data_IF_743783289062
#
_entry.id   IF_743783289062
#
_cell.length_a   1.000
_cell.length_b   1.000
_cell.length_c   1.000
_cell.angle_alpha   90.00
_cell.angle_beta   90.00
_cell.angle_gamma   90.00
#
_symmetry.space_group_name_H-M   'P 1'
#
loop_
_entity.id
_entity.type
_entity.pdbx_description
1 polymer ?
#
# COMPACT_ATOMS: atom_id res chain seq x y z
N UNK A 1 -10.17 2.01 -5.11
CA UNK A 1 -9.45 3.05 -3.18
C UNK A 1 -8.61 3.49 -4.54
N UNK A 2 -8.45 4.84 -4.49
CA UNK A 2 -7.95 5.91 -5.26
C UNK A 2 -6.35 5.96 -4.22
N UNK A 3 -5.08 5.17 -4.51
CA UNK A 3 -4.12 5.45 -3.79
C UNK A 3 -3.27 6.82 -4.57
N UNK A 4 -2.95 7.82 -3.14
CA UNK A 4 -2.17 9.08 -3.96
C UNK A 4 -1.39 8.81 -4.37
N UNK A 5 -0.81 9.68 -5.38
CA UNK A 5 0.52 9.62 -6.17
C UNK A 5 2.02 9.68 -5.47
N UNK A 6 2.63 8.43 -5.63
CA UNK A 6 3.63 7.64 -5.18
C UNK A 6 3.70 7.24 -3.98
N UNK A 7 2.59 6.28 -3.49
CA UNK A 7 2.03 5.70 -2.77
C UNK A 7 2.17 4.46 -2.89
N UNK A 8 2.88 3.98 -1.93
CA UNK A 8 3.16 1.94 -2.41
C UNK A 8 2.69 1.09 -0.94
N UNK A 9 2.49 0.04 -1.51
CA UNK A 9 2.01 -0.82 -0.37
C UNK A 9 2.12 -2.57 -0.80
N UNK A 10 3.18 -2.63 -0.66
CA UNK A 10 3.55 -4.12 -1.42
C UNK A 10 3.72 -5.08 0.02
N UNK A 11 3.74 -6.27 -0.23
CA UNK A 11 3.68 -7.37 0.53
C UNK A 11 4.59 -8.55 0.40
N UNK A 12 5.20 -8.62 1.20
CA UNK A 12 6.47 -9.71 1.03
C UNK A 12 6.18 -10.57 1.85
N UNK A 13 6.23 -12.13 0.90
CA UNK A 13 5.68 -13.20 1.02
C UNK A 13 6.73 -14.06 2.27
N UNK A 14 7.92 -13.80 1.91
CA UNK A 14 8.77 -14.09 2.49
C UNK A 14 9.22 -13.55 4.16
N UNK A 15 9.29 -12.67 4.49
CA UNK A 15 9.29 -11.73 5.83
C UNK A 15 7.99 -11.79 6.53
N UNK A 16 6.82 -11.92 5.35
CA UNK A 16 5.48 -11.80 5.63
C UNK A 16 5.09 -10.58 6.39
N UNK A 17 5.92 -9.44 6.16
CA UNK A 17 5.59 -7.75 6.38
C UNK A 17 5.25 -7.29 5.15
N UNK A 18 4.64 -6.33 5.40
CA UNK A 18 3.86 -4.63 4.40
C UNK A 18 5.14 -4.29 4.26
N UNK A 19 5.79 -3.64 3.38
CA UNK A 19 6.74 -2.14 3.09
C UNK A 19 5.60 -1.45 2.55
N UNK A 20 5.60 -0.29 2.95
CA UNK A 20 4.85 0.94 3.04
C UNK A 20 5.67 1.75 2.73
N UNK A 21 5.79 2.85 1.05
CA UNK A 21 5.95 3.93 1.13
C UNK A 21 4.79 4.79 0.76
N UNK A 22 5.14 6.38 1.70
CA UNK A 22 4.08 7.12 1.71
C UNK A 22 4.55 8.58 1.75
N UNK A 23 4.49 9.18 0.51
CA UNK A 23 5.04 10.75 0.96
C UNK A 23 6.81 10.70 1.21
N UNK A 24 7.71 9.97 0.32
CA UNK A 24 8.79 9.41 0.25
C UNK A 24 9.40 8.61 1.68
N UNK A 25 8.06 8.54 2.75
CA UNK A 25 8.70 7.60 4.24
C UNK A 25 8.53 5.81 3.69
N UNK A 26 9.93 5.20 4.26
CA UNK A 26 9.48 3.91 4.09
C UNK A 26 8.95 3.48 5.08
N UNK A 27 8.23 2.71 5.39
CA UNK A 27 7.50 1.89 7.04
C UNK A 27 7.57 0.70 6.51
N UNK A 28 8.10 -0.54 7.69
CA UNK A 28 7.93 -2.01 7.47
C UNK A 28 6.95 -2.79 8.66
N UNK A 29 6.00 -3.09 8.23
CA UNK A 29 5.01 -3.29 9.06
C UNK A 29 4.55 -5.11 9.25
N UNK A 30 4.52 -5.70 10.39
CA UNK A 30 4.56 -6.74 10.78
C UNK A 30 5.26 -7.39 11.68
N UNK A 31 4.96 -9.07 11.33
CA UNK A 31 4.79 -9.86 10.42
C UNK A 31 3.27 -9.92 10.50
N UNK A 32 2.41 -10.40 9.48
CA UNK A 32 1.44 -10.69 8.63
C UNK A 32 0.77 -12.40 8.85
N UNK A 33 -0.76 -12.53 8.80
CA UNK A 33 -0.94 -13.83 8.63
C UNK A 33 -1.30 -14.16 7.15
N UNK A 34 -1.35 -12.97 6.89
CA UNK A 34 -2.05 -13.07 4.71
C UNK A 34 -1.23 -11.49 4.38
N UNK A 35 -1.65 -11.77 3.15
CA UNK A 35 -1.00 -10.54 1.97
C UNK A 35 -2.29 -9.35 2.42
N UNK A 36 -3.90 -10.18 2.94
CA UNK A 36 -4.79 -9.04 3.18
C UNK A 36 -4.49 -8.60 4.10
N UNK A 37 -4.16 -8.86 4.74
CA UNK A 37 -3.79 -8.40 6.83
C UNK A 37 -2.88 -7.40 6.39
N UNK A 38 -1.83 -7.32 5.66
CA UNK A 38 -0.68 -6.66 5.19
C UNK A 38 -1.14 -5.35 4.35
N UNK A 39 -2.21 -5.77 3.37
CA UNK A 39 -2.62 -4.73 2.68
C UNK A 39 -3.73 -3.70 3.55
N UNK A 40 -4.77 -4.41 4.50
CA UNK A 40 -5.28 -3.52 5.25
C UNK A 40 -4.44 -2.59 6.18
N UNK A 41 -3.39 -3.39 6.96
CA UNK A 41 -2.35 -2.67 7.71
C UNK A 41 -1.83 -1.47 6.73
N UNK A 42 -1.24 -1.59 6.01
CA UNK A 42 -0.43 -0.79 5.48
C UNK A 42 -1.23 0.70 4.51
N UNK A 43 -2.80 0.26 4.28
CA UNK A 43 -3.38 1.55 4.18
C UNK A 43 -3.99 2.41 5.17
N UNK A 44 -4.37 1.19 6.19
CA UNK A 44 -4.35 1.97 7.92
C UNK A 44 -2.98 2.81 8.20
N UNK A 45 -2.29 2.65 7.89
CA UNK A 45 -0.89 3.50 8.44
C UNK A 45 -0.99 4.75 7.31
N UNK A 46 -1.43 4.35 6.40
CA UNK A 46 -1.07 5.67 5.73
C UNK A 46 -2.29 6.33 5.60
N UNK A 47 -3.55 6.57 5.99
CA UNK A 47 -4.88 6.92 6.93
C UNK A 47 -4.36 7.47 8.39
N UNK A 48 -3.85 6.73 8.63
CA UNK A 48 -3.63 7.86 9.97
C UNK A 48 -2.66 8.21 10.12
N UNK A 49 -1.59 8.92 8.79
CA UNK A 49 -0.65 9.70 8.31
C UNK A 49 -1.22 10.59 7.24
N UNK A 50 -2.52 10.81 7.53
CA UNK A 50 -3.53 11.71 6.52
C UNK A 50 -3.60 11.17 4.93
N UNK A 51 -3.72 10.36 4.60
CA UNK A 51 -4.11 9.99 3.20
C UNK A 51 -5.56 10.06 3.02
N UNK A 52 -6.29 10.44 2.63
CA UNK A 52 -7.53 10.57 2.01
C UNK A 52 -7.78 10.28 0.89
N UNK A 53 -8.34 8.64 0.54
CA UNK A 53 -9.06 8.19 -0.29
C UNK A 53 -10.42 8.69 -1.10
N UNK A 54 -10.70 9.45 -0.58
CA UNK A 54 -11.62 10.72 -1.42
C UNK A 54 -11.43 11.54 -2.13
N UNK A 55 -10.54 12.00 -1.62
CA UNK A 55 -9.89 13.28 -2.41
C UNK A 55 -9.12 13.11 -3.74
N UNK A 56 -8.88 12.49 -4.06
CA UNK A 56 -8.71 11.67 -5.64
C UNK A 56 -9.70 10.86 -6.75
N UNK A 57 -10.19 11.55 -7.10
CA UNK A 57 -10.90 11.11 -8.58
C UNK A 57 -10.30 10.66 -9.53
N UNK A 58 -8.92 11.40 -9.37
CA UNK A 58 -8.40 10.71 -10.85
C UNK A 58 -7.44 9.54 -10.52
N UNK A 59 -7.51 9.17 -9.39
CA UNK A 59 -6.22 7.87 -8.90
C UNK A 59 -6.63 6.58 -10.34
N UNK A 60 -5.17 6.31 -10.79
CA UNK A 60 -5.34 4.96 -11.48
C UNK A 60 -6.17 3.88 -10.80
N UNK A 61 -6.97 3.13 -10.87
CA UNK A 61 -7.74 2.48 -9.54
C UNK A 61 -7.04 0.75 -10.14
N UNK A 62 -6.23 0.80 -10.86
CA UNK A 62 -5.44 -0.41 -11.26
C UNK A 62 -5.15 -1.22 -10.13
N UNK A 63 -5.73 -2.10 -10.31
CA UNK A 63 -5.11 -3.15 -9.21
C UNK A 63 -3.58 -3.82 -9.25
N UNK A 64 -2.80 -3.85 -8.67
CA UNK A 64 -1.15 -4.31 -8.59
C UNK A 64 -1.30 -5.42 -9.11
N UNK A 65 -1.28 -5.83 -10.23
CA UNK A 65 -1.20 -7.12 -10.62
C UNK A 65 -1.02 -7.18 -12.33
N UNK A 66 -0.59 -5.62 -12.90
CA UNK A 66 -0.45 -5.38 -14.09
C UNK A 66 1.41 -5.31 -14.44
N UNK A 67 1.95 -5.33 -13.84
CA UNK A 67 3.59 -4.98 -14.50
C UNK A 67 4.27 -6.02 -13.68
N UNK A 68 4.00 -7.14 -14.50
CA UNK A 68 5.60 -8.03 -14.80
C UNK A 68 5.52 -8.17 -16.73
N UNK A 69 6.19 -7.59 -16.85
CA UNK A 69 6.42 -8.08 -18.54
C UNK A 69 7.58 -6.85 -18.86
N UNK A 70 9.17 -7.76 -18.64
CA UNK A 70 10.23 -7.58 -18.73
C UNK A 70 10.61 -8.85 -18.98
#
# INVERSE_FOLDING_TARGET
MAYENDMQIVYDAVTKSAVVIFRDVLSILGPFQSARSAYDAGEQHCRDNGWDDSLDPDAPTTPFGAIVDI
#
